data_IF_016809776934
#
_entry.id   IF_016809776934
#
_cell.length_a   1.000
_cell.length_b   1.000
_cell.length_c   1.000
_cell.angle_alpha   90.00
_cell.angle_beta   90.00
_cell.angle_gamma   90.00
#
_symmetry.space_group_name_H-M   'P 1'
#
loop_
_entity.id
_entity.type
_entity.pdbx_description
1 polymer ?
#
# COMPACT_ATOMS: atom_id res chain seq x y z
N UNK A 1 18.07 4.68 32.63
CA UNK A 1 18.71 3.41 32.45
C UNK A 1 17.74 2.54 33.05
N UNK A 2 17.17 2.36 33.41
CA UNK A 2 15.79 1.43 33.23
C UNK A 2 15.03 0.94 32.63
N UNK A 3 14.93 1.88 31.03
CA UNK A 3 13.97 1.75 29.90
C UNK A 3 14.55 1.42 29.28
N UNK A 4 16.03 1.05 29.19
CA UNK A 4 16.90 0.76 27.90
C UNK A 4 17.33 -0.41 28.38
N UNK A 5 16.95 -0.82 29.59
CA UNK A 5 16.80 -2.32 29.61
C UNK A 5 15.85 -3.08 29.28
N UNK A 6 14.70 -2.73 29.53
CA UNK A 6 13.71 -3.53 29.64
C UNK A 6 13.27 -3.91 27.70
N UNK A 7 13.57 -2.48 26.98
CA UNK A 7 13.61 -2.55 25.45
C UNK A 7 14.70 -3.69 24.77
N UNK A 8 15.63 -3.65 25.54
CA UNK A 8 17.29 -4.85 25.41
C UNK A 8 16.84 -6.16 25.69
N UNK A 9 15.94 -6.65 26.60
CA UNK A 9 15.33 -8.09 27.06
C UNK A 9 14.77 -8.38 26.02
N UNK A 10 13.57 -7.76 24.90
CA UNK A 10 12.64 -8.01 24.11
C UNK A 10 13.29 -8.57 22.73
N UNK A 11 14.59 -7.56 22.57
CA UNK A 11 15.36 -7.75 21.74
C UNK A 11 16.61 -8.79 21.47
N UNK A 12 16.97 -9.49 22.88
CA UNK A 12 18.05 -10.68 23.11
C UNK A 12 17.71 -11.81 22.77
N UNK A 13 16.06 -11.83 22.89
CA UNK A 13 15.49 -13.31 22.59
C UNK A 13 15.10 -13.52 20.95
N UNK A 14 15.19 -12.58 20.14
CA UNK A 14 15.26 -13.01 18.69
C UNK A 14 16.75 -13.31 17.90
N UNK A 15 16.56 -14.63 17.83
CA UNK A 15 17.95 -15.71 17.27
C UNK A 15 18.02 -14.69 15.46
N UNK A 16 17.08 -14.19 15.35
CA UNK A 16 17.53 -12.99 13.52
C UNK A 16 18.43 -12.17 14.05
N UNK A 17 18.20 -11.12 15.71
CA UNK A 17 19.26 -10.00 16.23
C UNK A 17 20.28 -10.65 16.37
N UNK A 18 20.54 -11.92 17.46
CA UNK A 18 22.04 -12.32 17.71
C UNK A 18 22.45 -12.78 16.49
N UNK A 19 22.00 -13.19 15.59
CA UNK A 19 22.57 -13.92 14.49
C UNK A 19 23.36 -12.71 13.58
N UNK A 20 22.61 -11.01 13.69
CA UNK A 20 22.92 -10.28 12.99
C UNK A 20 24.32 -9.75 13.82
N UNK A 21 24.25 -9.48 15.36
CA UNK A 21 24.96 -9.05 16.13
C UNK A 21 26.15 -9.59 16.24
N UNK A 22 26.21 -10.88 16.12
CA UNK A 22 27.22 -11.99 16.03
C UNK A 22 27.78 -12.14 14.27
N UNK A 23 27.42 -11.68 13.30
CA UNK A 23 27.86 -11.57 12.40
C UNK A 23 28.55 -10.32 11.53
N UNK A 24 27.81 -9.28 11.76
CA UNK A 24 28.21 -8.11 11.59
C UNK A 24 28.48 -7.01 12.12
N UNK A 25 28.72 -7.15 13.94
CA UNK A 25 28.94 -6.08 14.79
C UNK A 25 28.56 -4.91 14.47
N UNK A 26 27.71 -4.68 13.76
CA UNK A 26 27.42 -3.18 12.77
C UNK A 26 26.16 -2.70 13.49
N UNK A 27 26.51 -1.83 14.45
CA UNK A 27 25.41 -0.79 15.20
C UNK A 27 24.25 -0.38 14.01
N UNK A 28 24.28 0.00 13.06
CA UNK A 28 23.23 0.49 12.13
C UNK A 28 22.43 -0.39 11.32
N UNK A 29 23.31 -1.93 11.06
CA UNK A 29 22.40 -3.00 10.59
C UNK A 29 21.18 -2.99 11.77
N UNK A 30 22.00 -3.63 12.80
CA UNK A 30 21.34 -4.00 14.16
C UNK A 30 19.72 -2.85 14.50
N UNK A 31 20.41 -1.41 14.47
CA UNK A 31 19.15 -0.51 14.20
C UNK A 31 18.16 -0.92 13.14
N UNK A 32 18.38 -0.96 11.96
CA UNK A 32 17.57 -1.19 10.92
C UNK A 32 16.70 -1.79 11.15
N UNK A 33 17.41 -3.26 11.26
CA UNK A 33 16.34 -4.46 11.52
C UNK A 33 15.42 -4.34 12.47
N UNK A 34 15.80 -3.66 13.54
CA UNK A 34 14.83 -3.10 14.36
C UNK A 34 13.34 -2.73 14.10
N UNK A 35 14.17 -1.49 13.47
CA UNK A 35 12.97 -0.67 12.80
C UNK A 35 12.02 -1.42 11.59
N UNK A 36 12.91 -1.85 10.85
CA UNK A 36 11.30 -2.85 10.11
C UNK A 36 11.03 -3.76 10.74
N UNK A 37 11.36 -4.33 12.09
CA UNK A 37 10.46 -4.87 12.59
C UNK A 37 9.35 -4.35 13.45
N UNK A 38 9.86 -3.50 13.88
CA UNK A 38 8.79 -2.45 14.77
C UNK A 38 7.73 -2.20 13.59
N UNK A 39 7.90 -1.76 12.67
CA UNK A 39 7.20 -1.67 11.32
C UNK A 39 6.12 -2.66 10.76
N UNK A 40 6.80 -3.68 10.53
CA UNK A 40 5.96 -4.93 10.49
C UNK A 40 5.31 -5.43 11.45
N UNK A 41 5.40 -5.36 12.55
CA UNK A 41 4.68 -6.05 13.88
C UNK A 41 3.43 -4.73 14.13
N UNK A 42 3.90 -3.24 13.93
CA UNK A 42 2.66 -2.53 13.58
C UNK A 42 1.63 -3.05 12.54
N UNK A 43 2.03 -3.09 11.57
CA UNK A 43 1.52 -3.69 10.13
C UNK A 43 0.44 -4.86 10.23
N UNK A 44 0.95 -5.66 10.92
CA UNK A 44 0.34 -6.78 11.54
C UNK A 44 -1.09 -6.47 13.16
N UNK A 45 -0.65 -5.51 13.66
CA UNK A 45 -1.53 -5.25 14.74
C UNK A 45 -2.73 -4.36 14.45
N UNK A 46 -2.21 -3.60 13.17
CA UNK A 46 -3.37 -2.23 12.24
C UNK A 46 -4.13 -3.77 11.31
N UNK A 47 -3.77 -4.49 10.96
CA UNK A 47 -4.78 -5.49 10.11
C UNK A 47 -5.21 -6.30 11.03
N UNK A 48 -5.12 -6.71 12.36
CA UNK A 48 -5.92 -7.62 13.02
C UNK A 48 -6.99 -6.55 13.66
N UNK A 49 -6.81 -5.36 14.13
CA UNK A 49 -7.91 -4.45 14.41
C UNK A 49 -8.65 -4.47 13.05
N UNK A 50 -8.00 -4.05 11.51
CA UNK A 50 -9.24 -3.78 10.54
C UNK A 50 -10.10 -5.11 10.50
N UNK A 51 -9.84 -6.45 10.68
CA UNK A 51 -10.24 -7.70 10.46
C UNK A 51 -11.35 -7.46 12.03
N UNK A 52 -10.85 -7.06 13.00
CA UNK A 52 -12.33 -6.99 14.24
C UNK A 52 -13.00 -6.00 13.92
N UNK A 53 -12.90 -5.49 13.23
CA UNK A 53 -13.88 -3.81 13.10
C UNK A 53 -14.90 -4.54 11.32
N UNK A 54 -14.07 -5.07 10.55
CA UNK A 54 -15.13 -5.80 9.89
C UNK A 54 -15.88 -6.98 10.01
N UNK A 55 -15.68 -7.57 10.91
CA UNK A 55 -16.09 -8.94 11.67
C UNK A 55 -17.67 -7.88 12.33
N UNK A 56 -17.54 -7.03 12.53
CA UNK A 56 -18.26 -5.73 13.37
C UNK A 56 -19.16 -5.24 12.47
N UNK A 57 -19.16 -5.79 10.99
CA UNK A 57 -19.86 -4.65 9.72
C UNK A 57 -19.60 -3.24 10.08
N UNK A 58 -18.61 -2.85 10.44
CA UNK A 58 -18.31 -1.70 10.02
C UNK A 58 -17.99 -1.07 8.49
N UNK A 59 -18.26 0.45 8.13
CA UNK A 59 -17.72 0.47 6.88
C UNK A 59 -16.20 1.23 6.47
N UNK A 60 -15.85 0.97 5.59
CA UNK A 60 -14.73 1.56 5.15
C UNK A 60 -13.94 2.47 6.01
N UNK A 61 -15.14 3.51 5.99
CA UNK A 61 -14.78 5.34 6.33
C UNK A 61 -14.66 5.13 8.12
N UNK A 62 -15.51 4.17 8.96
CA UNK A 62 -15.23 3.88 10.48
C UNK A 62 -14.22 3.33 10.52
N UNK A 63 -13.82 2.39 9.94
CA UNK A 63 -12.26 1.55 10.22
C UNK A 63 -10.85 2.20 9.93
N UNK A 64 -11.10 3.16 8.78
CA UNK A 64 -9.90 4.69 8.45
C UNK A 64 -10.12 5.23 9.17
N UNK A 65 -11.33 5.66 10.08
CA UNK A 65 -11.12 7.11 10.95
C UNK A 65 -10.79 6.50 12.56
N UNK A 66 -11.02 5.18 12.68
CA UNK A 66 -10.77 4.99 14.14
C UNK A 66 -9.42 4.02 14.18
N UNK A 67 -8.87 3.38 13.10
CA UNK A 67 -7.74 2.96 13.19
C UNK A 67 -6.90 3.82 12.95
N UNK A 68 -6.49 5.05 11.94
CA UNK A 68 -5.45 6.16 11.92
C UNK A 68 -5.34 6.86 12.87
N UNK A 69 -6.67 7.27 13.89
CA UNK A 69 -6.37 7.50 15.13
C UNK A 69 -5.43 6.82 16.27
N UNK A 70 -6.12 5.68 16.51
CA UNK A 70 -5.60 4.82 17.15
C UNK A 70 -4.33 3.92 17.29
N UNK A 71 -4.04 4.01 16.03
CA UNK A 71 -2.33 3.46 15.58
C UNK A 71 -1.76 4.73 15.22
N UNK A 72 -1.73 5.66 14.83
CA UNK A 72 -1.05 6.91 14.26
C UNK A 72 -0.63 6.41 13.06
N UNK A 73 -1.33 5.85 11.98
CA UNK A 73 -0.93 5.14 11.06
C UNK A 73 -1.54 5.69 9.94
N UNK A 74 -1.14 6.20 8.33
CA UNK A 74 -1.08 6.07 7.58
C UNK A 74 -2.34 5.48 7.00
N UNK A 75 -3.49 6.48 6.49
CA UNK A 75 -5.04 5.91 5.75
C UNK A 75 -4.82 5.21 4.50
N UNK A 76 -3.74 5.22 3.74
CA UNK A 76 -3.76 4.52 2.46
C UNK A 76 -3.69 3.11 2.45
N UNK A 77 -2.60 2.47 3.17
CA UNK A 77 -2.97 1.00 3.14
C UNK A 77 -4.08 0.01 4.19
N UNK A 78 -4.31 1.08 5.22
CA UNK A 78 -6.09 0.94 5.88
C UNK A 78 -6.94 0.29 5.00
N UNK A 79 -7.02 2.02 3.95
CA UNK A 79 -8.11 1.26 2.69
C UNK A 79 -7.44 0.50 2.21
N UNK A 80 -6.67 0.29 1.18
CA UNK A 80 -6.32 -0.87 0.25
C UNK A 80 -6.61 -2.06 1.34
N UNK A 81 -6.21 -2.70 2.31
CA UNK A 81 -6.12 -4.00 2.64
C UNK A 81 -7.59 -3.87 3.28
N UNK A 82 -8.62 -2.81 3.74
CA UNK A 82 -9.89 -2.97 4.26
C UNK A 82 -11.29 -3.16 2.83
N UNK A 83 -10.41 -2.98 1.71
CA UNK A 83 -11.10 -2.81 0.15
C UNK A 83 -11.11 -4.66 -0.18
N UNK A 84 -9.53 -5.17 0.04
CA UNK A 84 -9.53 -6.41 -0.52
C UNK A 84 -10.56 -7.41 0.54
N UNK A 85 -9.70 -6.79 1.64
CA UNK A 85 -10.86 -8.29 2.64
C UNK A 85 -12.57 -8.24 2.44
N UNK A 86 -13.07 -6.66 2.51
CA UNK A 86 -14.39 -6.67 2.67
C UNK A 86 -14.62 -7.20 1.17
N UNK A 87 -14.38 -6.86 0.30
CA UNK A 87 -14.84 -7.35 -1.32
C UNK A 87 -14.30 -8.36 -1.95
N UNK A 88 -12.99 -9.30 -1.46
CA UNK A 88 -12.47 -10.42 -1.66
C UNK A 88 -11.71 -10.55 -3.08
N UNK A 89 -10.98 -9.19 -3.46
CA UNK A 89 -10.53 -8.97 -4.43
C UNK A 89 -9.08 -9.91 -4.57
N UNK A 90 -8.82 -10.43 -5.97
CA UNK A 90 -7.91 -11.43 -5.84
C UNK A 90 -6.81 -10.94 -6.65
N UNK A 91 -6.81 -9.86 -8.01
CA UNK A 91 -6.15 -9.47 -8.83
C UNK A 91 -6.04 -8.06 -8.58
N UNK A 92 -4.47 -7.52 -7.95
CA UNK A 92 -4.29 -6.53 -7.89
C UNK A 92 -3.11 -5.96 -8.27
N UNK A 93 -3.29 -5.04 -9.36
CA UNK A 93 -2.02 -4.11 -9.74
C UNK A 93 -1.88 -2.84 -8.97
N UNK A 94 -0.47 -2.16 -8.67
CA UNK A 94 0.22 -1.43 -8.13
C UNK A 94 1.39 -1.10 -8.76
N UNK A 95 1.40 0.30 -9.01
CA UNK A 95 2.43 1.21 -9.31
C UNK A 95 2.99 2.10 -8.07
N UNK A 96 4.25 2.07 -8.59
CA UNK A 96 4.66 2.70 -6.61
C UNK A 96 4.67 1.63 -5.57
N UNK A 97 5.91 1.52 -4.79
CA UNK A 97 6.15 0.77 -4.28
C UNK A 97 6.94 1.03 -2.85
N UNK A 98 8.17 1.93 -3.31
CA UNK A 98 9.39 2.44 -2.24
C UNK A 98 9.44 1.29 -1.23
N UNK A 99 9.61 1.90 -0.67
CA UNK A 99 9.57 0.81 1.12
C UNK A 99 8.63 -0.49 1.03
N UNK A 100 7.42 -0.10 0.30
CA UNK A 100 7.00 -1.22 0.69
C UNK A 100 5.45 -1.81 1.95
N UNK A 101 4.96 -0.21 2.01
CA UNK A 101 4.01 -0.06 3.11
C UNK A 101 2.63 -0.25 2.23
N UNK A 102 2.21 -0.05 1.08
CA UNK A 102 0.88 -0.73 0.80
C UNK A 102 1.04 -1.86 0.56
N UNK A 103 2.02 -2.39 -0.22
CA UNK A 103 2.37 -3.51 -0.88
C UNK A 103 2.40 -4.51 0.26
N UNK A 104 2.85 -4.81 1.21
CA UNK A 104 2.46 -5.31 3.07
C UNK A 104 1.49 -5.18 3.18
N UNK A 105 0.88 -4.72 3.15
CA UNK A 105 -0.68 -4.49 4.01
C UNK A 105 -1.58 -5.00 2.98
N UNK A 106 -0.90 -5.16 1.37
CA UNK A 106 -1.72 -5.60 0.20
C UNK A 106 -2.05 -7.27 0.32
N UNK A 107 -0.65 -7.73 0.60
CA UNK A 107 0.21 -8.96 0.75
C UNK A 107 -0.71 -9.60 1.83
N UNK A 108 -0.70 -8.75 2.91
CA UNK A 108 -1.13 -9.50 4.04
C UNK A 108 -2.42 -9.74 4.23
N UNK A 109 -3.46 -8.89 3.30
CA UNK A 109 -4.95 -9.21 3.03
C UNK A 109 -5.01 -10.24 2.21
N UNK A 110 -4.33 -10.57 0.87
CA UNK A 110 -4.28 -11.47 0.29
C UNK A 110 -3.77 -12.87 0.80
N UNK A 111 -2.87 -12.89 1.58
CA UNK A 111 -2.19 -14.18 2.64
C UNK A 111 -3.81 -14.45 3.31
N UNK A 112 -4.65 -13.59 4.08
CA UNK A 112 -5.34 -14.23 5.17
C UNK A 112 -6.85 -14.51 4.19
N UNK A 113 -6.81 -13.88 2.78
CA UNK A 113 -7.82 -15.09 1.70
C UNK A 113 -7.55 -16.15 1.58
N UNK A 114 -6.21 -16.23 1.15
CA UNK A 114 -5.34 -17.72 1.05
C UNK A 114 -5.83 -17.79 -0.72
N UNK A 115 -5.64 -16.42 -0.90
CA UNK A 115 -5.78 -16.50 -2.48
C UNK A 115 -5.31 -14.94 -3.15
N UNK A 116 -5.27 -15.02 -4.65
CA UNK A 116 -5.08 -13.62 -5.13
C UNK A 116 -3.53 -13.41 -5.41
N UNK A 117 -3.09 -12.39 -6.07
CA UNK A 117 -1.61 -12.08 -6.13
C UNK A 117 -1.64 -10.39 -6.27
N UNK A 118 -0.53 -9.90 -5.77
CA UNK A 118 -0.31 -8.98 -6.17
C UNK A 118 0.71 -8.65 -7.07
N UNK A 119 0.75 -7.53 -8.35
CA UNK A 119 1.68 -6.80 -9.35
C UNK A 119 2.39 -5.75 -8.89
N UNK A 120 3.12 -5.80 -8.64
CA UNK A 120 3.39 -4.35 -8.41
C UNK A 120 4.97 -3.65 -9.03
N UNK A 121 5.02 -2.52 -10.13
CA UNK A 121 5.89 -1.84 -10.60
C UNK A 121 6.23 -0.91 -10.07
N UNK A 122 7.68 -0.76 -10.12
CA UNK A 122 8.57 0.25 -9.18
C UNK A 122 9.65 0.66 -9.96
N UNK A 123 10.33 1.75 -10.08
CA UNK A 123 11.59 2.46 -10.91
C UNK A 123 11.83 3.00 -9.71
N UNK A 124 11.35 2.81 -8.14
CA UNK A 124 12.66 3.68 -7.22
C UNK A 124 14.04 3.39 -7.10
N UNK A 125 14.57 4.56 -7.66
CA UNK A 125 16.38 4.86 -7.54
C UNK A 125 16.53 6.07 -5.81
N UNK A 126 15.60 5.63 -5.40
CA UNK A 126 16.11 6.37 -4.22
C UNK A 126 17.46 6.31 -3.49
N UNK A 127 18.32 6.45 -2.70
CA UNK A 127 19.28 5.81 -1.72
C UNK A 127 18.99 5.77 -0.93
N UNK A 128 17.78 5.90 -0.37
CA UNK A 128 17.42 5.75 0.59
C UNK A 128 16.81 3.80 0.58
N UNK A 129 15.80 3.62 -0.57
CA UNK A 129 14.97 2.53 -0.32
C UNK A 129 16.55 1.26 -0.78
N UNK A 130 17.53 2.29 -1.58
CA UNK A 130 18.48 0.98 -2.14
C UNK A 130 19.78 0.74 -1.01
N UNK A 131 19.96 1.94 -0.14
CA UNK A 131 20.77 1.51 1.45
C UNK A 131 19.32 0.87 2.27
N UNK A 132 18.65 0.65 2.13
CA UNK A 132 17.79 -0.23 3.34
C UNK A 132 17.19 -1.46 2.94
N UNK A 133 17.88 -1.88 1.60
CA UNK A 133 18.08 -3.46 1.09
C UNK A 133 16.50 -3.36 -0.06
N UNK A 134 16.69 -2.57 -1.15
CA UNK A 134 15.60 -2.32 -1.83
C UNK A 134 14.53 -2.05 -2.13
N UNK A 135 13.64 -2.09 -3.46
CA UNK A 135 12.19 -2.33 -3.61
C UNK A 135 11.56 -2.87 -2.58
N UNK A 136 10.16 -2.10 -1.21
CA UNK A 136 10.04 -3.21 -0.75
C UNK A 136 10.53 -4.06 -0.04
N UNK A 137 11.44 -3.57 0.93
CA UNK A 137 12.60 -3.67 1.61
C UNK A 137 11.58 -4.24 2.98
N UNK A 138 10.28 -3.72 3.12
CA UNK A 138 9.44 -3.62 4.28
C UNK A 138 8.86 -5.44 4.33
N UNK A 139 8.70 -5.98 2.96
CA UNK A 139 7.95 -6.69 2.94
C UNK A 139 8.18 -8.20 2.91
N UNK A 140 8.36 -9.04 4.41
CA UNK A 140 8.44 -9.89 4.29
C UNK A 140 8.72 -10.94 3.66
N UNK A 141 9.38 -12.15 4.09
CA UNK A 141 9.84 -13.72 2.88
C UNK A 141 8.59 -14.17 2.32
N UNK A 142 7.51 -14.54 3.36
CA UNK A 142 6.64 -15.18 3.66
C UNK A 142 5.62 -14.81 2.90
N UNK A 143 5.28 -13.83 2.83
CA UNK A 143 4.30 -12.86 1.76
C UNK A 143 4.90 -12.94 0.09
N UNK A 144 6.18 -12.67 -0.17
CA UNK A 144 6.30 -12.98 -1.24
C UNK A 144 5.72 -13.82 -2.41
N UNK A 145 5.34 -15.00 -1.95
CA UNK A 145 4.85 -15.93 -2.74
C UNK A 145 3.12 -15.28 -3.24
N UNK A 146 3.19 -14.34 -2.98
CA UNK A 146 1.87 -13.89 -3.14
C UNK A 146 1.86 -12.28 -4.00
N UNK A 147 3.43 -11.89 -4.82
CA UNK A 147 3.93 -11.06 -4.75
C UNK A 147 4.36 -11.31 -6.45
N UNK A 148 4.25 -10.30 -7.90
CA UNK A 148 4.96 -10.11 -8.28
C UNK A 148 5.67 -8.71 -8.64
N UNK A 149 6.86 -8.51 -8.00
CA UNK A 149 7.54 -7.31 -8.42
C UNK A 149 8.28 -7.40 -9.60
N UNK A 150 7.99 -6.33 -10.23
CA UNK A 150 8.80 -5.79 -11.59
C UNK A 150 9.46 -4.79 -11.69
N UNK A 151 10.60 -4.38 -11.79
CA UNK A 151 11.44 -3.08 -11.65
C UNK A 151 11.78 -2.80 -13.21
N UNK A 152 11.14 -1.39 -13.23
CA UNK A 152 11.07 -0.33 -14.15
C UNK A 152 10.23 0.48 -14.45
N UNK A 153 10.23 1.47 -15.47
CA UNK A 153 9.09 2.62 -16.00
C UNK A 153 8.06 1.85 -15.73
N UNK A 154 6.71 2.44 -15.47
CA UNK A 154 5.05 2.27 -15.57
C UNK A 154 4.92 2.52 -16.86
N UNK A 155 5.38 3.30 -17.66
CA UNK A 155 4.89 3.81 -18.84
C UNK A 155 5.46 2.46 -19.65
N UNK A 156 6.34 2.10 -19.80
CA UNK A 156 6.53 0.88 -20.18
C UNK A 156 5.96 -0.59 -19.74
N UNK A 157 5.71 -1.07 -19.23
CA UNK A 157 5.32 -2.11 -18.22
C UNK A 157 4.02 -1.78 -18.10
N UNK A 158 3.33 -1.05 -17.76
CA UNK A 158 1.74 -0.90 -17.46
C UNK A 158 1.21 -1.97 -18.44
N UNK A 159 1.10 -1.14 -19.43
CA UNK A 159 0.69 -1.84 -20.73
C UNK A 159 0.59 -3.37 -21.08
N UNK A 160 1.95 -3.73 -20.88
CA UNK A 160 2.33 -5.71 -20.94
C UNK A 160 1.82 -6.36 -20.02
N UNK A 161 1.82 -5.61 -18.53
CA UNK A 161 1.44 -6.11 -17.61
C UNK A 161 -0.19 -7.09 -17.17
N UNK A 162 -1.20 -5.57 -18.01
CA UNK A 162 -2.41 -5.80 -17.80
C UNK A 162 -2.65 -6.54 -18.82
N UNK A 163 -2.07 -6.37 -20.18
CA UNK A 163 -2.47 -7.16 -21.40
C UNK A 163 -2.07 -9.05 -20.66
N UNK A 164 -0.49 -9.40 -20.07
CA UNK A 164 -0.68 -10.46 -19.62
C UNK A 164 -2.09 -10.76 -18.81
N UNK A 165 -2.59 -10.18 -17.77
CA UNK A 165 -3.25 -10.07 -17.03
C UNK A 165 -4.88 -10.31 -17.38
N UNK A 166 -5.21 -9.96 -18.62
CA UNK A 166 -6.75 -9.34 -19.37
C UNK A 166 -7.76 -8.88 -18.24
N UNK A 167 -7.41 -8.82 -17.48
CA UNK A 167 -8.26 -8.37 -15.88
C UNK A 167 -7.82 -7.88 -14.75
N UNK A 168 -8.31 -7.37 -14.03
CA UNK A 168 -7.95 -7.05 -13.04
C UNK A 168 -8.80 -6.45 -11.58
N UNK A 169 -9.18 -6.38 -10.20
CA UNK A 169 -10.28 -6.60 -9.08
C UNK A 169 -9.72 -5.02 -8.87
N UNK A 170 -9.12 -5.15 -9.14
CA UNK A 170 -7.92 -3.25 -8.14
C UNK A 170 -6.64 -2.85 -8.54
N UNK A 171 -6.73 -1.40 -9.41
CA UNK A 171 -5.40 -0.40 -9.53
C UNK A 171 -5.31 0.20 -8.23
N UNK A 172 -4.34 0.84 -8.15
CA UNK A 172 -3.38 1.37 -7.09
C UNK A 172 -2.25 2.54 -7.64
N UNK A 173 -2.79 3.62 -7.75
CA UNK A 173 -1.37 4.31 -8.54
C UNK A 173 -1.15 5.20 -7.31
N UNK A 174 0.18 4.92 -7.12
CA UNK A 174 1.27 5.70 -5.81
C UNK A 174 2.54 5.56 -5.89
N UNK A 175 2.65 6.16 -7.73
CA UNK A 175 3.93 6.45 -9.20
C UNK A 175 4.48 7.72 -9.03
N UNK A 176 4.27 8.21 -9.97
CA UNK A 176 4.86 9.56 -10.63
C UNK A 176 3.32 10.31 -10.36
N UNK A 177 3.10 11.20 -9.68
CA UNK A 177 1.66 12.36 -9.74
C UNK A 177 2.19 13.20 -10.37
N UNK A 178 2.71 13.12 -11.91
CA UNK A 178 2.54 13.89 -12.98
C UNK A 178 1.20 13.47 -13.45
N UNK A 179 0.50 14.80 -14.24
CA UNK A 179 -0.66 14.51 -14.70
C UNK A 179 -0.61 13.56 -15.64
N UNK A 180 0.54 13.25 -16.63
CA UNK A 180 0.93 12.78 -18.19
C UNK A 180 0.48 11.19 -17.45
N UNK A 181 1.60 11.01 -16.26
CA UNK A 181 1.48 9.51 -15.65
C UNK A 181 0.01 8.93 -15.03
N UNK A 182 -0.43 9.93 -14.25
CA UNK A 182 -1.63 9.61 -13.74
C UNK A 182 -2.52 9.28 -14.48
N UNK A 183 -3.07 10.61 -15.55
CA UNK A 183 -3.94 10.02 -16.71
C UNK A 183 -3.63 9.11 -17.71
N UNK A 184 -2.53 8.57 -17.91
CA UNK A 184 -2.06 7.12 -18.52
C UNK A 184 -2.38 6.17 -17.71
N UNK A 185 -2.13 6.13 -16.25
CA UNK A 185 -1.79 5.07 -15.56
C UNK A 185 -3.55 4.37 -15.23
N UNK A 186 -4.35 5.29 -15.16
CA UNK A 186 -6.19 5.54 -14.95
C UNK A 186 -6.76 4.98 -16.11
N UNK A 187 -6.38 5.39 -17.39
CA UNK A 187 -7.43 5.43 -18.41
C UNK A 187 -7.12 4.36 -19.14
N UNK A 188 -5.50 3.44 -18.74
CA UNK A 188 -5.29 2.21 -19.05
C UNK A 188 -6.07 1.26 -18.30
N UNK A 189 -5.60 1.14 -16.65
CA UNK A 189 -5.86 0.13 -15.61
C UNK A 189 -7.57 0.09 -16.09
N UNK A 190 -8.59 1.47 -16.38
CA UNK A 190 -9.66 1.14 -16.21
C UNK A 190 -10.61 0.08 -17.17
N UNK A 191 -9.70 0.01 -18.58
CA UNK A 191 -10.05 -0.93 -19.52
C UNK A 191 -9.93 -2.35 -18.92
N UNK A 192 -9.39 -2.61 -18.31
CA UNK A 192 -8.73 -3.81 -17.95
C UNK A 192 -9.81 -4.31 -16.11
N UNK A 193 -10.18 -3.41 -15.79
CA UNK A 193 -11.14 -3.38 -14.46
C UNK A 193 -11.92 -4.18 -14.58
N UNK A 194 -12.48 -4.85 -13.74
CA UNK A 194 -13.48 -6.31 -13.41
C UNK A 194 -14.67 -4.92 -13.30
N UNK A 195 -16.02 -5.66 -13.01
CA UNK A 195 -17.02 -4.74 -12.68
C UNK A 195 -17.42 -5.00 -11.13
N UNK A 196 -17.09 -4.07 -10.82
CA UNK A 196 -17.24 -3.81 -8.90
C UNK A 196 -15.76 -3.40 -8.69
N UNK A 197 -14.85 -3.40 -9.71
CA UNK A 197 -13.32 -3.12 -8.97
C UNK A 197 -12.98 -1.69 -8.72
N UNK A 198 -11.99 -1.52 -8.38
CA UNK A 198 -11.25 -0.50 -7.63
C UNK A 198 -10.26 0.24 -8.32
N UNK A 199 -10.59 1.38 -9.10
CA UNK A 199 -9.36 2.30 -9.25
C UNK A 199 -9.25 3.21 -8.14
N UNK A 200 -7.92 3.57 -7.25
CA UNK A 200 -7.44 3.74 -6.19
C UNK A 200 -6.13 4.51 -6.54
N UNK A 201 -6.47 5.45 -6.02
CA UNK A 201 -4.72 6.62 -6.27
C UNK A 201 -4.41 7.46 -4.76
N UNK A 202 -3.56 7.58 -4.50
CA UNK A 202 -2.60 8.04 -3.37
C UNK A 202 -2.37 9.39 -4.20
N UNK A 203 -2.08 10.92 -3.51
CA UNK A 203 -2.16 11.93 -3.84
C UNK A 203 -2.72 12.66 -5.09
N UNK A 204 -4.23 12.30 -5.10
CA UNK A 204 -4.80 12.84 -6.80
C UNK A 204 -5.08 14.60 -6.50
N UNK A 205 -4.74 15.34 -5.65
CA UNK A 205 -4.48 16.11 -5.17
C UNK A 205 -3.40 17.15 -6.58
N UNK A 206 -2.70 16.29 -6.84
CA UNK A 206 -1.26 16.81 -6.93
C UNK A 206 -1.25 17.60 -8.37
N UNK A 207 -2.40 17.08 -9.22
CA UNK A 207 -2.87 17.42 -10.74
C UNK A 207 -4.64 17.10 -10.74
N UNK A 208 -5.09 18.02 -11.68
CA UNK A 208 -6.66 17.10 -12.43
C UNK A 208 -6.68 16.42 -12.70
N UNK A 209 -5.76 15.72 -13.04
CA UNK A 209 -6.06 14.13 -13.84
C UNK A 209 -7.38 13.30 -13.02
N UNK A 210 -7.41 13.00 -11.45
CA UNK A 210 -8.56 12.39 -10.99
C UNK A 210 -9.53 13.10 -11.47
N UNK A 211 -10.05 14.37 -11.22
CA UNK A 211 -11.27 14.68 -11.49
C UNK A 211 -11.41 14.69 -13.39
N UNK A 212 -10.96 14.70 -14.33
CA UNK A 212 -10.90 15.18 -15.02
C UNK A 212 -11.24 13.59 -15.90
N UNK A 213 -10.69 12.75 -14.75
CA UNK A 213 -10.90 11.07 -15.19
C UNK A 213 -12.84 10.58 -14.88
N UNK A 214 -12.56 11.34 -13.30
CA UNK A 214 -13.96 11.10 -13.43
C UNK A 214 -14.97 11.69 -13.87
N UNK A 215 -14.93 13.03 -14.46
CA UNK A 215 -15.80 13.52 -15.24
C UNK A 215 -15.94 12.58 -16.78
N UNK A 216 -15.03 12.17 -17.51
CA UNK A 216 -15.13 11.45 -18.62
C UNK A 216 -15.77 10.33 -17.91
N UNK A 217 -15.53 9.48 -16.71
CA UNK A 217 -16.18 8.21 -16.64
C UNK A 217 -17.50 8.38 -15.75
N UNK A 218 -18.15 9.23 -15.74
CA UNK A 218 -19.46 9.21 -14.35
C UNK A 218 -20.11 8.40 -14.42
N UNK A 219 -20.47 8.10 -16.08
CA UNK A 219 -21.68 6.64 -15.69
C UNK A 219 -20.95 5.46 -15.75
N UNK A 220 -19.78 5.36 -15.82
CA UNK A 220 -19.22 4.07 -15.41
C UNK A 220 -18.92 3.99 -14.01
N UNK A 221 -19.33 4.94 -12.78
CA UNK A 221 -18.74 4.84 -11.61
C UNK A 221 -19.69 4.73 -10.87
N UNK A 222 -19.85 3.54 -10.15
CA UNK A 222 -21.19 3.78 -9.04
C UNK A 222 -20.63 4.49 -7.47
N UNK A 223 -19.15 4.75 -7.05
CA UNK A 223 -19.03 5.48 -6.20
C UNK A 223 -17.82 5.90 -6.02
N UNK A 224 -17.69 6.91 -5.31
CA UNK A 224 -16.67 8.02 -5.51
C UNK A 224 -16.21 8.39 -3.98
N UNK A 225 -15.05 8.09 -3.78
CA UNK A 225 -14.59 8.37 -1.78
C UNK A 225 -13.22 8.94 -2.33
N UNK A 226 -13.35 10.04 -1.73
CA UNK A 226 -12.45 10.82 -1.07
C UNK A 226 -12.11 11.25 0.33
N UNK A 227 -10.59 10.92 0.63
CA UNK A 227 -10.10 11.05 1.96
C UNK A 227 -8.95 12.21 2.14
N UNK A 228 -8.94 12.59 3.04
CA UNK A 228 -8.13 13.25 3.32
C UNK A 228 -6.86 12.84 4.42
N UNK A 229 -5.87 12.59 4.30
CA UNK A 229 -4.57 12.28 4.86
C UNK A 229 -4.02 13.69 5.50
N UNK A 230 -4.14 13.05 6.55
CA UNK A 230 -3.48 14.27 7.82
C UNK A 230 -2.11 13.83 8.32
N UNK A 231 -1.43 15.22 6.93
CA UNK A 231 -0.27 15.60 7.66
C UNK A 231 0.28 16.01 9.01
N UNK A 232 0.98 15.69 9.64
CA UNK A 232 1.71 16.03 10.80
C UNK A 232 2.45 16.91 10.94
N UNK A 233 3.10 17.22 9.89
CA UNK A 233 4.32 18.95 9.33
C UNK A 233 3.74 19.94 8.34
N UNK A 234 3.00 19.78 7.98
CA UNK A 234 2.55 20.82 7.01
C UNK A 234 0.97 21.77 7.74
N UNK A 235 1.34 22.87 8.13
CA UNK A 235 0.55 23.96 8.46
C UNK A 235 -0.54 24.47 7.45
N UNK A 236 -0.28 24.07 5.97
CA UNK A 236 -0.86 24.42 4.96
C UNK A 236 -1.83 23.44 4.43
N UNK A 237 -3.16 23.73 4.28
CA UNK A 237 -4.34 23.24 4.21
C UNK A 237 -4.27 22.88 3.07
N UNK A 238 -3.58 23.26 2.00
CA UNK A 238 -3.84 23.25 0.54
C UNK A 238 -3.10 21.93 -0.19
N UNK A 239 -2.10 21.56 0.74
CA UNK A 239 -1.23 20.81 0.54
C UNK A 239 -1.00 19.38 1.41
N UNK A 240 -2.31 19.24 1.91
CA UNK A 240 -2.75 17.78 2.43
C UNK A 240 -2.98 16.86 1.48
N UNK A 241 -2.04 15.94 1.57
CA UNK A 241 -2.24 14.49 0.62
C UNK A 241 -3.90 14.06 0.44
N UNK A 242 -4.46 13.82 -0.59
CA UNK A 242 -5.97 13.20 -0.86
C UNK A 242 -5.70 12.30 -1.13
N UNK A 243 -6.53 11.20 -0.31
CA UNK A 243 -6.35 9.64 -1.19
C UNK A 243 -8.22 9.22 -2.10
N UNK A 244 -8.27 9.52 -3.51
CA UNK A 244 -9.30 8.92 -3.69
C UNK A 244 -9.24 7.38 -4.81
N UNK A 245 -10.76 6.62 -4.26
CA UNK A 245 -11.08 5.55 -4.78
C UNK A 245 -12.39 5.44 -5.39
N UNK A 246 -12.75 4.78 -6.58
CA UNK A 246 -13.86 4.94 -7.44
C UNK A 246 -14.03 3.33 -7.74
N UNK A 247 -15.37 3.45 -7.84
CA UNK A 247 -16.17 1.84 -7.94
C UNK A 247 -16.81 1.81 -9.08
N UNK A 248 -16.02 0.81 -10.04
CA UNK A 248 -16.75 1.06 -11.51
C UNK A 248 -17.95 0.02 -11.29
N UNK A 249 -19.07 0.44 -12.58
CA UNK A 249 -20.23 -0.24 -12.60
C UNK A 249 -20.71 -1.36 -13.09
N UNK A 250 -21.34 -2.34 -12.46
CA UNK A 250 -21.79 -3.53 -13.34
C UNK A 250 -21.89 -3.31 -14.29
N UNK A 251 -21.08 -3.33 -15.41
CA UNK A 251 -21.65 -3.73 -16.78
C UNK A 251 -22.36 -5.23 -17.41
#
# INVERSE_FOLDING_TARGET
>A
MYLLFSKLNTVLHDPNIISIIIKTRNKQAIKQYISIKKSRDLMITVSNEIDFLLSKNKTIGEIVEYVSKKFDFIKYPIIWYSLIRKYHLKIIVETGVSMGWSSFMILTALQRENSGKLFSIDIDSSETVKREGGIGYLVPNHLKKYWNLVIGDTNKLLKPTLDELKQLDMFIHDSDHSYQTMSYEYNLAWKFLNSNGFLCSDDINHSNAFDEFISQHKHEIINIYIIEEIQRSSDDVNKRPMIGFLQKIIS
#
